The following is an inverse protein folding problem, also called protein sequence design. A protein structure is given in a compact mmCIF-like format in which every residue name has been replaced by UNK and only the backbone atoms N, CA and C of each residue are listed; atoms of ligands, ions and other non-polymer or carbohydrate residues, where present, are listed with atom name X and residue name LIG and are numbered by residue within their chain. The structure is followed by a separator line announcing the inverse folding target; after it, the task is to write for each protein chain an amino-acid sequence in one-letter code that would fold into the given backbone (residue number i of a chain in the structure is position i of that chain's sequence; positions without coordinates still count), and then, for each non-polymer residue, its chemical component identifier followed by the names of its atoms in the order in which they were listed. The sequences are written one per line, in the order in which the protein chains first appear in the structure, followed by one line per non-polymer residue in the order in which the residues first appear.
data_IF_910335569603
#
_entry.id   IF_910335569603
#
_cell.length_a   1.000
_cell.length_b   1.000
_cell.length_c   1.000
_cell.angle_alpha   90.00
_cell.angle_beta   90.00
_cell.angle_gamma   90.00
#
_symmetry.space_group_name_H-M   'P 1'
#
loop_
_entity.id
_entity.type
_entity.pdbx_description
1 polymer ?
#
# COMPACT_ATOMS: atom_id res chain seq x y z
N UNK A 1 26.73 -13.62 -31.66
CA UNK A 1 28.11 -13.57 -30.37
C UNK A 1 26.67 -13.72 -29.28
N UNK A 2 26.98 -14.74 -29.03
CA UNK A 2 26.27 -15.47 -27.44
C UNK A 2 26.81 -14.27 -26.45
N UNK A 3 26.37 -13.54 -25.79
CA UNK A 3 26.12 -12.48 -24.80
C UNK A 3 26.16 -13.77 -23.84
N UNK A 4 27.15 -13.83 -22.65
CA UNK A 4 27.12 -14.67 -21.95
C UNK A 4 26.80 -13.91 -20.74
N UNK A 5 25.69 -14.65 -19.88
CA UNK A 5 25.60 -14.01 -18.78
C UNK A 5 26.16 -14.09 -17.64
N UNK A 6 26.10 -12.96 -16.77
CA UNK A 6 27.14 -12.81 -15.99
C UNK A 6 27.03 -14.04 -14.61
N UNK A 7 28.21 -14.63 -14.18
CA UNK A 7 28.41 -15.66 -13.22
C UNK A 7 27.80 -14.56 -11.58
N UNK A 8 26.78 -15.49 -11.43
CA UNK A 8 25.90 -15.31 -10.11
C UNK A 8 27.76 -15.16 -9.19
N UNK A 9 27.70 -14.07 -8.43
CA UNK A 9 28.80 -13.91 -7.39
C UNK A 9 28.64 -15.47 -5.70
N UNK A 10 29.29 -15.79 -5.24
CA UNK A 10 29.43 -16.58 -4.51
C UNK A 10 28.21 -16.22 -2.82
N UNK A 11 28.18 -14.24 -2.98
CA UNK A 11 27.46 -13.59 -1.94
C UNK A 11 26.12 -14.03 -2.93
N UNK A 12 25.92 -13.79 -3.90
CA UNK A 12 24.48 -14.05 -4.56
C UNK A 12 23.53 -14.97 -4.04
N UNK A 13 24.49 -16.44 -4.43
CA UNK A 13 24.59 -17.96 -4.34
C UNK A 13 24.29 -18.22 -2.68
N UNK A 14 24.86 -17.53 -1.80
CA UNK A 14 24.80 -17.48 -0.91
C UNK A 14 23.31 -16.94 -0.48
N UNK A 15 22.92 -15.35 -0.80
CA UNK A 15 21.79 -14.83 -0.58
C UNK A 15 20.41 -15.86 -1.22
N UNK A 16 20.52 -16.08 -2.16
CA UNK A 16 19.36 -16.77 -3.09
C UNK A 16 19.35 -18.13 -2.20
N UNK A 17 20.48 -18.88 -1.63
CA UNK A 17 20.16 -19.83 -0.94
C UNK A 17 19.37 -19.45 0.39
N UNK A 18 19.83 -18.33 1.03
CA UNK A 18 19.05 -17.29 2.40
C UNK A 18 17.45 -17.54 1.97
N UNK A 19 17.03 -17.14 0.79
CA UNK A 19 15.73 -16.36 -0.14
C UNK A 19 15.17 -17.67 -0.32
N UNK A 20 15.74 -19.27 -0.31
CA UNK A 20 14.87 -20.70 -0.63
C UNK A 20 14.39 -20.97 0.77
N UNK A 21 15.52 -21.02 1.29
CA UNK A 21 15.47 -21.11 3.07
C UNK A 21 14.09 -20.46 3.86
N UNK A 22 13.93 -19.36 3.30
CA UNK A 22 12.60 -18.34 4.11
C UNK A 22 11.60 -18.69 3.18
N UNK A 23 11.85 -19.38 2.16
CA UNK A 23 10.00 -19.47 0.94
C UNK A 23 9.47 -20.53 1.96
N UNK A 24 9.70 -21.07 2.85
CA UNK A 24 8.99 -22.38 3.45
C UNK A 24 8.51 -21.30 4.67
N UNK A 25 9.35 -20.41 5.50
CA UNK A 25 8.13 -19.71 6.28
C UNK A 25 7.07 -19.04 5.77
N UNK A 26 7.57 -17.96 4.21
CA UNK A 26 6.74 -17.32 3.73
C UNK A 26 5.23 -18.32 2.98
N UNK A 27 5.60 -19.40 2.50
CA UNK A 27 4.29 -20.36 2.38
C UNK A 27 3.01 -20.87 3.53
N UNK A 28 4.16 -20.57 4.78
CA UNK A 28 2.80 -21.07 5.95
C UNK A 28 2.01 -19.32 5.82
N UNK A 29 2.38 -18.45 6.03
CA UNK A 29 1.18 -17.32 5.60
C UNK A 29 -0.27 -17.62 4.67
N UNK A 30 -0.27 -18.67 3.72
CA UNK A 30 -1.32 -19.72 3.12
C UNK A 30 -2.00 -20.11 4.26
N UNK A 31 -1.94 -20.69 5.39
CA UNK A 31 -2.55 -21.11 6.34
C UNK A 31 -4.07 -20.13 7.08
N UNK A 32 -3.29 -19.14 7.32
CA UNK A 32 -4.56 -18.16 7.47
C UNK A 32 -5.30 -17.63 6.80
N UNK A 33 -4.91 -17.78 5.29
CA UNK A 33 -5.93 -17.41 4.26
C UNK A 33 -7.16 -18.31 3.93
N UNK A 34 -7.36 -19.21 5.29
CA UNK A 34 -8.28 -20.12 5.21
C UNK A 34 -9.20 -19.94 6.49
N UNK A 35 -9.02 -18.82 7.31
CA UNK A 35 -9.97 -18.66 8.53
C UNK A 35 -10.12 -17.01 7.44
N UNK A 36 -11.63 -17.01 8.23
CA UNK A 36 -12.33 -15.31 8.02
C UNK A 36 -11.37 -14.80 8.35
N UNK A 37 -11.07 -13.18 7.57
CA UNK A 37 -10.31 -11.83 8.44
C UNK A 37 -11.44 -11.40 9.54
N UNK A 38 -11.08 -11.09 10.52
CA UNK A 38 -11.38 -10.60 11.90
C UNK A 38 -11.12 -9.71 12.41
N UNK A 39 -9.99 -8.69 12.42
CA UNK A 39 -9.36 -7.76 12.57
C UNK A 39 -9.87 -6.42 12.28
N UNK A 40 -10.29 -5.59 12.92
CA UNK A 40 -10.79 -4.56 13.05
C UNK A 40 -9.57 -3.44 12.51
N UNK A 41 -8.71 -3.89 12.85
CA UNK A 41 -7.39 -2.90 12.97
C UNK A 41 -6.69 -2.66 11.72
N UNK A 42 -7.86 -3.16 10.68
CA UNK A 42 -7.24 -3.29 8.87
C UNK A 42 -6.14 -1.71 8.42
N UNK A 43 -6.84 -1.20 8.80
CA UNK A 43 -6.26 0.58 8.22
C UNK A 43 -5.64 1.19 9.15
N UNK A 44 -5.27 0.44 10.71
CA UNK A 44 -4.65 1.17 11.76
C UNK A 44 -3.18 1.44 10.66
N UNK A 45 -3.17 2.26 10.64
CA UNK A 45 -1.29 3.19 10.50
C UNK A 45 -0.29 2.72 12.07
N UNK A 46 0.94 2.22 11.44
CA UNK A 46 1.60 1.98 12.46
C UNK A 46 2.88 2.92 12.96
N UNK A 47 2.20 4.32 12.85
CA UNK A 47 3.11 5.34 13.28
C UNK A 47 3.47 4.89 14.54
N UNK A 48 4.83 5.33 14.58
CA UNK A 48 5.68 5.83 15.85
C UNK A 48 5.98 3.77 16.91
N UNK A 49 5.35 2.93 16.18
CA UNK A 49 5.39 1.42 16.44
C UNK A 49 7.09 1.08 16.36
N UNK A 50 7.80 0.35 17.62
CA UNK A 50 9.18 0.14 17.67
C UNK A 50 9.73 -0.75 16.63
N UNK A 51 8.71 -1.56 15.72
CA UNK A 51 8.77 -3.13 15.48
C UNK A 51 8.41 -2.51 13.63
N UNK A 52 7.73 -1.77 13.18
CA UNK A 52 7.00 -1.18 12.17
C UNK A 52 7.39 0.25 11.94
N UNK A 53 8.62 0.41 11.00
CA UNK A 53 9.05 1.35 10.12
C UNK A 53 7.49 2.20 9.42
N UNK A 54 6.68 1.62 8.59
CA UNK A 54 5.60 2.24 7.55
C UNK A 54 5.09 1.15 7.33
N UNK A 55 3.95 1.57 7.03
CA UNK A 55 2.21 1.18 6.59
C UNK A 55 1.62 1.50 5.17
N UNK A 56 1.75 0.16 4.54
CA UNK A 56 1.59 0.43 2.95
C UNK A 56 -0.45 0.28 2.99
N UNK A 57 -0.34 1.03 1.80
CA UNK A 57 -2.22 1.09 1.37
C UNK A 57 -1.86 0.74 0.45
N UNK A 58 -2.40 -0.43 -0.11
CA UNK A 58 -2.77 -0.83 -1.83
C UNK A 58 -4.44 -0.67 -2.18
N UNK A 59 -5.04 0.26 -2.75
CA UNK A 59 -6.58 -0.08 -3.55
C UNK A 59 -6.21 -0.28 -4.82
N UNK A 60 -7.31 -1.49 -5.09
CA UNK A 60 -7.38 -1.59 -6.61
C UNK A 60 -9.01 -1.56 -6.97
N UNK A 61 -9.27 -1.10 -7.69
CA UNK A 61 -10.65 -1.02 -8.39
C UNK A 61 -10.58 -1.74 -9.80
N UNK A 62 -10.67 -2.43 -10.13
CA UNK A 62 -10.44 -3.16 -11.30
C UNK A 62 -12.22 -2.93 -12.29
N UNK A 63 -11.48 -3.20 -13.17
CA UNK A 63 -13.14 -3.39 -14.40
C UNK A 63 -14.09 -2.15 -14.19
N UNK A 64 -13.03 -0.44 -14.23
CA UNK A 64 -13.52 0.57 -14.62
C UNK A 64 -14.18 0.69 -15.88
N UNK A 65 -15.22 1.34 -16.46
CA UNK A 65 -15.42 2.01 -17.61
C UNK A 65 -14.21 2.70 -18.52
N UNK A 66 -14.07 2.57 -19.78
CA UNK A 66 -13.27 3.38 -20.77
C UNK A 66 -13.32 4.72 -20.19
N UNK A 67 -12.35 5.88 -20.19
CA UNK A 67 -10.55 5.27 -20.67
C UNK A 67 -10.16 4.50 -19.75
N UNK A 68 -10.64 4.67 -18.32
CA UNK A 68 -9.92 4.58 -16.92
C UNK A 68 -9.61 2.89 -16.88
N UNK A 69 -10.35 2.36 -17.14
CA UNK A 69 -10.41 0.68 -16.91
C UNK A 69 -9.74 0.39 -15.94
N UNK A 70 -9.02 1.44 -14.40
CA UNK A 70 -8.54 0.46 -13.29
C UNK A 70 -8.57 2.23 -12.59
N UNK A 71 -8.69 2.11 -11.40
CA UNK A 71 -8.19 2.82 -10.61
C UNK A 71 -6.92 2.18 -9.24
N UNK A 72 -6.14 2.63 -9.25
CA UNK A 72 -5.18 2.16 -8.55
C UNK A 72 -4.48 3.12 -7.29
N UNK A 73 -4.56 3.15 -5.79
CA UNK A 73 -4.10 4.43 -5.39
C UNK A 73 -3.21 3.39 -3.84
N UNK A 74 -2.04 3.85 -4.19
CA UNK A 74 -1.16 3.61 -3.58
C UNK A 74 -0.70 5.02 -2.39
N UNK A 75 -0.49 4.27 -1.12
CA UNK A 75 -0.47 5.32 0.17
C UNK A 75 1.29 4.62 1.17
N UNK A 76 2.14 5.45 1.43
CA UNK A 76 3.07 4.79 2.15
C UNK A 76 2.94 6.00 3.17
N UNK A 77 2.81 5.21 4.44
CA UNK A 77 2.99 6.46 5.62
C UNK A 77 4.15 5.41 6.76
N UNK A 78 5.06 6.57 6.71
CA UNK A 78 6.31 6.98 7.53
C UNK A 78 6.94 5.56 6.35
N UNK A 79 8.19 6.44 5.35
CA UNK A 79 9.16 5.20 4.58
C UNK A 79 10.52 4.63 5.20
N UNK A 80 10.74 3.58 4.99
CA UNK A 80 11.85 2.99 5.86
C UNK A 80 13.36 3.09 5.37
N UNK A 81 13.00 4.22 4.79
CA UNK A 81 14.38 5.17 4.47
C UNK A 81 15.25 4.04 3.11
N UNK A 82 14.80 3.41 2.73
CA UNK A 82 15.35 2.37 1.47
C UNK A 82 15.13 2.90 0.33
N UNK A 83 16.21 3.39 -0.55
CA UNK A 83 16.52 3.41 -2.08
C UNK A 83 15.05 2.94 -2.95
N UNK A 84 14.76 1.82 -2.35
CA UNK A 84 13.81 1.02 -3.56
C UNK A 84 12.42 1.98 -3.73
N UNK A 85 12.17 2.50 -2.13
CA UNK A 85 10.64 3.24 -2.49
C UNK A 85 10.83 4.58 -1.43
N UNK A 86 12.14 5.05 -1.64
CA UNK A 86 12.58 6.93 -1.62
C UNK A 86 12.84 7.77 -2.73
N UNK A 87 12.04 8.27 -2.96
CA UNK A 87 12.33 9.77 -3.78
C UNK A 87 12.74 10.37 -3.03
N UNK A 88 14.14 10.70 -2.86
CA UNK A 88 15.24 11.02 -2.64
C UNK A 88 14.66 12.64 -2.63
N UNK A 89 14.37 13.27 -4.23
CA UNK A 89 13.88 14.49 -5.00
C UNK A 89 12.81 15.00 -3.92
N UNK A 90 11.60 13.96 -3.41
CA UNK A 90 10.18 14.87 -2.81
C UNK A 90 10.46 14.50 -1.06
N UNK A 91 11.22 13.88 -0.64
CA UNK A 91 11.23 13.56 1.13
C UNK A 91 12.55 14.19 1.52
N UNK A 92 12.10 15.75 1.81
CA UNK A 92 12.85 16.55 2.30
C UNK A 92 12.77 16.32 3.57
N UNK A 93 12.06 15.77 4.53
CA UNK A 93 12.35 15.65 5.77
C UNK A 93 12.94 14.14 6.44
N UNK A 94 12.28 13.83 7.88
CA UNK A 94 12.61 12.60 8.27
C UNK A 94 11.66 11.53 7.45
N UNK A 95 12.25 10.31 6.60
CA UNK A 95 11.40 9.31 6.04
C UNK A 95 10.35 8.88 6.91
N UNK A 96 10.73 8.58 8.28
CA UNK A 96 9.58 8.00 8.97
C UNK A 96 8.54 8.82 9.41
N UNK A 97 8.16 10.24 9.13
CA UNK A 97 7.68 11.20 9.41
C UNK A 97 7.01 11.54 7.88
N UNK A 98 7.48 10.86 7.16
CA UNK A 98 6.59 11.75 5.62
C UNK A 98 5.87 9.92 5.06
N UNK A 99 4.42 10.45 4.88
CA UNK A 99 3.66 9.79 3.71
C UNK A 99 3.72 10.35 2.28
N UNK A 100 3.44 9.52 1.57
CA UNK A 100 3.45 9.41 0.19
C UNK A 100 2.59 8.79 -0.49
N UNK A 101 1.78 9.40 -1.65
CA UNK A 101 0.55 8.98 -2.04
C UNK A 101 0.40 8.91 -3.86
N UNK A 102 0.62 8.13 -4.61
CA UNK A 102 0.36 8.45 -5.52
C UNK A 102 -1.51 7.43 -6.66
N UNK A 103 -1.61 7.86 -7.33
CA UNK A 103 -2.54 7.40 -8.30
C UNK A 103 -2.48 7.41 -9.26
N UNK A 104 -3.20 6.55 -10.10
CA UNK A 104 -3.44 6.10 -11.55
C UNK A 104 -4.67 5.29 -12.29
N UNK A 105 -5.06 5.82 -13.21
CA UNK A 105 -5.99 4.78 -14.32
C UNK A 105 -4.51 4.70 -15.66
N UNK A 106 -5.86 3.79 -16.07
CA UNK A 106 -5.46 3.82 -18.16
C UNK A 106 -5.43 4.59 -18.28
N UNK A 107 -5.62 6.03 -18.09
CA UNK A 107 -5.95 7.07 -18.91
C UNK A 107 -4.75 7.89 -18.70
N UNK A 108 -4.43 7.99 -17.41
CA UNK A 108 -3.64 9.04 -17.04
C UNK A 108 -2.12 8.62 -17.61
N UNK A 109 -1.20 9.62 -18.56
CA UNK A 109 -0.26 9.32 -18.89
C UNK A 109 1.15 9.07 -17.67
N UNK A 110 1.05 9.89 -16.84
CA UNK A 110 2.30 10.04 -15.75
C UNK A 110 1.23 10.32 -14.45
N UNK A 111 1.53 8.87 -13.37
CA UNK A 111 1.46 9.31 -11.96
C UNK A 111 2.31 10.50 -11.36
N UNK A 112 1.81 10.96 -10.76
CA UNK A 112 3.14 11.58 -10.19
C UNK A 112 3.05 11.58 -8.33
N UNK A 113 4.18 10.85 -8.05
CA UNK A 113 4.05 10.90 -6.71
C UNK A 113 3.95 12.46 -5.68
N UNK A 114 3.35 12.13 -4.43
CA UNK A 114 3.41 13.55 -3.79
C UNK A 114 3.58 13.30 -2.12
N UNK A 115 3.98 13.89 -1.27
CA UNK A 115 4.91 13.34 -0.15
C UNK A 115 4.67 14.62 0.65
N UNK A 116 3.89 14.31 1.94
CA UNK A 116 3.39 15.13 3.36
C UNK A 116 4.00 14.58 4.07
N UNK A 117 4.40 16.09 5.00
CA UNK A 117 4.69 15.92 6.51
C UNK A 117 4.11 15.53 7.36
N UNK A 118 4.02 14.46 8.46
CA UNK A 118 3.19 14.17 9.59
C UNK A 118 3.75 14.69 10.73
N UNK A 119 2.81 15.29 11.42
CA UNK A 119 1.69 15.84 11.15
C UNK A 119 0.78 16.68 10.00
N UNK A 120 1.87 17.56 9.94
CA UNK A 120 2.07 19.15 9.28
C UNK A 120 1.22 18.80 7.94
N UNK A 121 0.82 18.29 7.26
CA UNK A 121 0.24 18.14 6.03
C UNK A 121 -0.89 17.08 6.16
N UNK A 122 -1.01 16.60 7.39
CA UNK A 122 -1.97 15.21 7.39
C UNK A 122 -3.34 15.46 8.38
N UNK A 123 -4.03 14.63 8.34
CA UNK A 123 -4.72 14.76 9.91
C UNK A 123 -5.02 12.29 9.82
N UNK A 124 -4.41 12.06 10.62
CA UNK A 124 -4.24 10.54 11.10
C UNK A 124 -4.54 10.41 12.37
N UNK A 125 -5.49 9.15 12.25
CA UNK A 125 -6.05 8.78 13.46
C UNK A 125 -5.67 7.53 13.74
N UNK A 126 -4.70 7.68 15.15
CA UNK A 126 -3.96 6.14 15.52
C UNK A 126 -4.89 4.92 15.40
N UNK A 127 -6.08 5.07 15.47
CA UNK A 127 -6.92 3.80 15.01
C UNK A 127 -7.56 3.44 13.91
N UNK A 128 -6.83 4.47 12.74
CA UNK A 128 -7.19 4.10 11.72
C UNK A 128 -8.60 4.65 11.23
N UNK A 129 -9.10 5.03 11.71
CA UNK A 129 -10.51 5.32 11.20
C UNK A 129 -10.52 6.83 10.14
N UNK A 130 -9.66 7.39 10.63
CA UNK A 130 -9.12 8.51 9.92
C UNK A 130 -8.14 8.48 8.62
N UNK A 131 -7.44 8.44 7.53
CA UNK A 131 -6.21 9.13 7.29
C UNK A 131 -6.43 10.10 5.81
N UNK A 132 -6.24 11.41 6.15
CA UNK A 132 -6.42 12.34 5.48
C UNK A 132 -4.84 13.02 4.69
N UNK A 133 -4.23 12.76 3.55
CA UNK A 133 -3.19 13.50 3.05
C UNK A 133 -3.15 14.58 2.49
N UNK A 134 -3.22 15.74 2.79
CA UNK A 134 -3.52 17.31 1.63
C UNK A 134 -4.91 17.25 1.92
N UNK A 135 -5.30 17.70 0.91
CA UNK A 135 -6.81 18.21 -0.04
C UNK A 135 -6.77 16.50 -0.76
N UNK A 136 -5.80 16.06 -0.68
CA UNK A 136 -5.80 14.93 -2.59
C UNK A 136 -6.92 13.55 -2.11
N UNK A 137 -6.68 12.83 -1.24
CA UNK A 137 -7.50 12.18 -0.49
C UNK A 137 -7.56 11.55 1.03
N UNK A 138 -9.03 11.27 1.13
CA UNK A 138 -9.49 10.95 2.39
C UNK A 138 -9.46 9.42 2.53
N UNK A 139 -9.45 8.62 2.89
CA UNK A 139 -10.15 7.35 3.73
C UNK A 139 -10.69 7.53 4.95
N UNK A 140 -11.80 7.18 4.99
CA UNK A 140 -12.45 7.22 6.42
C UNK A 140 -13.42 6.07 7.10
N UNK A 141 -13.53 5.56 7.95
CA UNK A 141 -14.71 4.52 8.81
C UNK A 141 -13.47 3.55 9.29
N UNK A 142 -14.62 2.18 9.34
CA UNK A 142 -13.81 1.22 10.32
C UNK A 142 -14.24 -0.43 9.50
N UNK A 143 -13.16 -1.30 9.57
CA UNK A 143 -13.71 -2.44 8.85
C UNK A 143 -15.25 -3.00 9.37
N UNK A 144 -15.92 -3.32 8.58
CA UNK A 144 -15.81 -3.84 7.49
C UNK A 144 -16.15 -2.85 5.78
N UNK A 145 -16.48 -1.31 6.40
CA UNK A 145 -17.17 -0.48 5.61
C UNK A 145 -15.74 1.11 6.03
N UNK A 146 -15.45 1.10 4.59
CA UNK A 146 -14.76 1.90 4.38
C UNK A 146 -15.24 3.25 3.57
N UNK A 147 -14.60 4.36 3.47
CA UNK A 147 -15.33 5.23 2.46
C UNK A 147 -13.66 6.28 2.21
N UNK A 148 -13.32 6.34 0.73
CA UNK A 148 -12.17 6.89 0.07
C UNK A 148 -13.55 8.07 -0.70
N UNK A 149 -12.33 8.97 -1.03
CA UNK A 149 -12.59 10.10 -2.03
C UNK A 149 -11.47 11.07 -1.85
N UNK A 150 -10.95 11.42 -3.11
CA UNK A 150 -10.13 12.13 -3.36
C UNK A 150 -10.10 12.69 -4.67
N UNK A 151 -8.57 13.74 -4.79
CA UNK A 151 -8.72 14.51 -5.95
C UNK A 151 -7.49 14.25 -6.52
N UNK A 152 -7.09 13.48 -8.08
CA UNK A 152 -5.54 13.59 -8.06
C UNK A 152 -5.03 13.72 -9.64
N UNK A 153 -4.64 14.36 -9.85
CA UNK A 153 -3.78 15.07 -11.04
C UNK A 153 -5.09 15.29 -12.43
N UNK A 154 -5.64 16.19 -11.90
CA UNK A 154 -7.14 16.02 -12.98
C UNK A 154 -8.52 15.18 -12.98
N UNK A 155 -8.61 13.76 -11.99
CA UNK A 155 -9.74 13.61 -11.77
C UNK A 155 -9.85 13.37 -10.16
N UNK A 156 -11.33 13.31 -10.16
CA UNK A 156 -12.20 12.87 -9.08
C UNK A 156 -12.26 11.00 -8.59
N UNK A 157 -12.38 11.04 -7.15
CA UNK A 157 -13.05 9.57 -7.19
C UNK A 157 -13.45 9.64 -5.86
N UNK A 158 -14.75 9.09 -6.08
CA UNK A 158 -15.29 8.63 -4.30
C UNK A 158 -15.76 7.16 -4.51
N UNK A 159 -15.43 6.13 -3.80
CA UNK A 159 -15.81 5.25 -3.57
C UNK A 159 -16.35 4.94 -1.78
N UNK A 160 -17.41 4.40 -1.80
CA UNK A 160 -17.43 3.50 -0.61
C UNK A 160 -17.42 2.12 -0.81
N UNK A 161 -16.51 1.46 0.14
CA UNK A 161 -15.86 0.10 0.14
C UNK A 161 -16.51 -0.97 1.32
N UNK A 162 -16.90 -2.16 0.71
CA UNK A 162 -17.82 -3.13 1.54
C UNK A 162 -16.81 -4.27 1.39
N UNK A 163 -15.72 -4.32 3.27
CA UNK A 163 -14.40 -5.63 2.74
C UNK A 163 -15.18 -6.98 3.35
N UNK A 164 -15.10 -7.97 3.04
CA UNK A 164 -15.40 -9.14 3.29
C UNK A 164 -14.65 -9.70 3.73
N UNK A 165 -15.04 -10.77 4.49
CA UNK A 165 -14.07 -11.83 5.43
C UNK A 165 -12.85 -12.51 4.81
N UNK A 166 -12.96 -12.88 3.24
CA UNK A 166 -12.21 -13.19 2.39
C UNK A 166 -10.69 -12.49 2.43
N UNK A 167 -9.17 -13.02 2.79
CA UNK A 167 -7.91 -12.49 2.87
C UNK A 167 -7.27 -13.73 2.45
N UNK A 168 -6.15 -12.86 1.87
CA UNK A 168 -4.87 -13.39 1.32
C UNK A 168 -3.50 -12.88 1.87
N UNK A 169 -3.07 -13.41 2.95
CA UNK A 169 -1.56 -13.94 3.46
C UNK A 169 -0.50 -13.95 2.08
N UNK A 170 0.30 -13.01 1.99
CA UNK A 170 1.34 -13.01 1.10
C UNK A 170 2.67 -13.18 2.89
N UNK A 171 2.91 -12.25 3.34
CA UNK A 171 3.72 -12.53 4.32
C UNK A 171 3.01 -12.23 5.76
N UNK A 172 3.01 -12.66 6.56
CA UNK A 172 3.12 -12.97 8.21
C UNK A 172 3.99 -13.33 8.95
N UNK A 173 4.86 -11.92 9.84
CA UNK A 173 6.23 -12.35 10.69
C UNK A 173 5.75 -11.24 12.26
N UNK A 174 6.28 -11.50 12.69
CA UNK A 174 6.14 -10.43 14.12
C UNK A 174 6.44 -9.10 13.66
N UNK A 175 7.20 -8.85 12.67
CA UNK A 175 7.83 -7.59 12.30
C UNK A 175 7.41 -7.34 11.20
N UNK A 176 6.80 -7.61 9.91
CA UNK A 176 6.11 -7.19 9.08
C UNK A 176 5.13 -8.56 8.51
N UNK A 177 4.06 -7.78 8.16
CA UNK A 177 2.36 -8.37 7.84
C UNK A 177 2.17 -7.69 6.44
N UNK A 178 1.65 -8.52 5.24
CA UNK A 178 1.20 -8.25 4.29
C UNK A 178 0.05 -9.44 3.84
N UNK A 179 -0.97 -8.74 3.64
CA UNK A 179 -2.10 -9.38 3.39
C UNK A 179 -2.95 -8.76 2.40
N UNK A 180 -4.04 -9.08 1.27
CA UNK A 180 -4.84 -8.36 0.55
C UNK A 180 -6.26 -8.86 0.70
N UNK A 181 -7.29 -7.94 0.97
CA UNK A 181 -9.12 -7.99 1.31
C UNK A 181 -9.30 -8.41 -0.17
N UNK A 182 -10.56 -8.81 -0.33
CA UNK A 182 -11.73 -8.97 -0.87
C UNK A 182 -12.77 -7.95 -0.93
N UNK A 183 -12.73 -6.56 -1.20
CA UNK A 183 -13.80 -5.88 -0.77
C UNK A 183 -15.10 -5.91 -2.26
N UNK A 184 -15.99 -5.28 -1.94
CA UNK A 184 -17.29 -4.27 -2.53
C UNK A 184 -16.59 -3.57 -2.49
N UNK A 185 -17.33 -2.86 -3.95
CA UNK A 185 -16.98 -1.19 -4.24
C UNK A 185 -18.17 -0.41 -4.63
N UNK A 186 -18.80 0.81 -4.49
CA UNK A 186 -19.62 1.29 -5.53
C UNK A 186 -19.50 2.78 -5.28
N UNK A 187 -19.12 3.39 -6.48
CA UNK A 187 -19.17 4.91 -6.21
C UNK A 187 -18.85 5.24 -7.48
N UNK A 188 -17.93 6.39 -7.70
CA UNK A 188 -18.03 7.06 -8.92
C UNK A 188 -16.23 7.67 -9.37
N UNK A 189 -15.80 7.14 -10.43
CA UNK A 189 -14.41 8.17 -11.35
C UNK A 189 -15.03 9.38 -11.92
N UNK A 190 -14.52 10.25 -11.94
CA UNK A 190 -14.49 11.39 -12.67
C UNK A 190 -13.38 12.05 -13.79
N UNK A 191 -13.01 12.51 -14.86
CA UNK A 191 -12.31 13.26 -15.35
C UNK A 191 -12.11 14.48 -15.76
#
# INVERSE_FOLDING_TARGET
MKKQLPKISTTGKALAKSLLLAQGVLDQAKKYSTLPFTQTHIIRPRIDEKYYSWTHYGIFFPLLPEPHRYLNIMILIGTPGALAFDHDDIITGNPRKTATFFSSTAALEQALLKAYIIPEDTKINKDGTLIELGQEISIQGKFPHIHINGHYDGFDFDFDIDITSHVSWFIKTPIYDHFSLLAKFKGFLNY
#
